data_IF_900751289970
#
_entry.id   IF_900751289970
#
_cell.length_a   1.000
_cell.length_b   1.000
_cell.length_c   1.000
_cell.angle_alpha   90.00
_cell.angle_beta   90.00
_cell.angle_gamma   90.00
#
_symmetry.space_group_name_H-M   'P 1'
#
loop_
_entity.id
_entity.type
_entity.pdbx_description
1 polymer ?
#
# COMPACT_ATOMS: atom_id res chain seq x y z
N UNK A 1 15.29 -16.63 -9.41
CA UNK A 1 14.11 -16.93 -9.46
C UNK A 1 13.77 -15.60 -8.06
N UNK A 2 12.46 -14.82 -8.19
CA UNK A 2 12.23 -13.77 -7.51
C UNK A 2 11.50 -14.45 -6.14
N UNK A 3 11.55 -13.91 -4.89
CA UNK A 3 10.84 -14.49 -3.83
C UNK A 3 9.47 -13.73 -4.07
N UNK A 4 8.83 -12.29 -4.50
CA UNK A 4 8.01 -11.61 -4.37
C UNK A 4 7.69 -10.90 -5.49
N UNK A 5 6.53 -10.31 -5.93
CA UNK A 5 6.27 -9.44 -6.95
C UNK A 5 5.10 -8.64 -6.80
N UNK A 6 5.07 -7.08 -7.41
CA UNK A 6 4.37 -6.36 -7.21
C UNK A 6 3.51 -6.57 -8.61
N UNK A 7 2.48 -7.16 -8.43
CA UNK A 7 1.89 -7.55 -9.11
C UNK A 7 0.96 -6.71 -10.19
N UNK A 8 0.60 -5.27 -9.23
CA UNK A 8 -0.03 -4.03 -9.74
C UNK A 8 0.80 -3.36 -8.86
N UNK A 9 1.04 -2.19 -9.69
CA UNK A 9 1.41 -0.66 -8.97
C UNK A 9 0.74 0.22 -9.30
N UNK A 10 0.01 1.30 -7.74
CA UNK A 10 -0.82 2.23 -7.88
C UNK A 10 -2.56 2.28 -8.53
N UNK A 11 -3.22 1.48 -8.40
CA UNK A 11 -4.10 0.52 -8.77
C UNK A 11 -4.93 1.86 -8.55
N UNK A 12 -4.70 2.66 -7.05
CA UNK A 12 -5.79 3.32 -6.59
C UNK A 12 -5.61 4.88 -7.47
N UNK A 13 -4.64 5.33 -7.82
CA UNK A 13 -4.54 6.09 -9.02
C UNK A 13 -4.26 6.35 -9.78
N UNK A 14 -3.93 5.04 -10.78
CA UNK A 14 -3.71 4.58 -12.08
C UNK A 14 -4.73 3.42 -12.55
N UNK A 15 -6.17 3.80 -13.50
CA UNK A 15 -6.41 2.46 -13.85
C UNK A 15 -7.19 2.32 -15.17
N UNK A 16 -5.80 2.84 -16.07
CA UNK A 16 -5.61 2.60 -17.64
C UNK A 16 -6.03 1.61 -18.57
N UNK A 17 -5.53 0.14 -17.57
CA UNK A 17 -5.54 -0.82 -18.57
C UNK A 17 -7.12 -1.43 -18.09
N UNK A 18 -7.63 -1.50 -16.60
CA UNK A 18 -8.91 -1.79 -16.42
C UNK A 18 -10.22 -0.63 -16.84
N UNK A 19 -10.00 0.59 -16.92
CA UNK A 19 -10.80 1.50 -18.14
C UNK A 19 -10.91 1.06 -19.55
N UNK A 20 -9.28 1.01 -20.26
CA UNK A 20 -9.59 0.43 -21.69
C UNK A 20 -9.84 -0.79 -21.98
N UNK A 21 -10.03 -2.12 -21.05
CA UNK A 21 -10.54 -2.92 -21.38
C UNK A 21 -12.01 -3.45 -20.85
N UNK A 22 -12.50 -2.31 -20.31
CA UNK A 22 -13.64 -2.15 -19.95
C UNK A 22 -13.85 -3.45 -19.10
N UNK A 23 -12.27 -3.84 -17.97
CA UNK A 23 -12.65 -4.91 -16.80
C UNK A 23 -12.86 -4.58 -15.84
N UNK A 24 -13.59 -4.80 -14.99
CA UNK A 24 -13.41 -4.39 -13.53
C UNK A 24 -12.92 -5.35 -12.58
N UNK A 25 -12.36 -6.69 -13.08
CA UNK A 25 -12.11 -8.08 -12.13
C UNK A 25 -10.60 -8.18 -12.96
N UNK A 26 -9.87 -7.28 -13.67
CA UNK A 26 -8.82 -7.22 -14.13
C UNK A 26 -7.42 -7.79 -13.60
N UNK A 27 -7.16 -7.11 -12.07
CA UNK A 27 -6.82 -7.45 -11.48
C UNK A 27 -6.72 -8.87 -10.75
N UNK A 28 -7.81 -9.45 -10.50
CA UNK A 28 -8.57 -11.06 -10.07
C UNK A 28 -7.66 -11.38 -11.10
N UNK A 29 -7.92 -11.35 -12.29
CA UNK A 29 -6.94 -12.03 -13.37
C UNK A 29 -5.68 -12.16 -13.01
N UNK A 30 -4.65 -10.86 -13.43
CA UNK A 30 -3.60 -10.38 -13.25
C UNK A 30 -3.15 -11.53 -12.03
N UNK A 31 -3.73 -11.34 -10.93
CA UNK A 31 -2.92 -12.54 -9.79
C UNK A 31 -3.28 -14.22 -10.12
N UNK A 32 -4.38 -14.16 -10.68
CA UNK A 32 -4.67 -15.73 -10.68
C UNK A 32 -3.23 -15.67 -11.79
N UNK A 33 -3.00 -15.17 -13.26
CA UNK A 33 -2.19 -15.75 -14.27
C UNK A 33 -1.01 -15.68 -13.69
N UNK A 34 -0.42 -14.72 -12.88
CA UNK A 34 0.98 -14.48 -12.23
C UNK A 34 1.33 -15.75 -11.20
N UNK A 35 0.04 -16.03 -11.00
CA UNK A 35 0.22 -17.42 -9.95
C UNK A 35 0.38 -18.73 -10.73
N UNK A 36 -0.32 -18.72 -12.20
CA UNK A 36 -0.09 -19.95 -12.97
C UNK A 36 1.43 -20.10 -13.28
N UNK A 37 2.58 -18.59 -13.84
CA UNK A 37 3.09 -18.97 -14.40
C UNK A 37 4.46 -18.99 -13.07
N UNK A 38 4.45 -18.31 -12.02
CA UNK A 38 4.78 -18.35 -10.59
C UNK A 38 4.61 -18.61 -9.40
N UNK A 39 3.99 -20.06 -9.35
CA UNK A 39 2.99 -20.20 -7.96
C UNK A 39 3.83 -20.27 -7.05
N UNK A 40 5.21 -20.26 -6.85
CA UNK A 40 6.01 -20.18 -5.47
C UNK A 40 6.47 -18.52 -5.12
N UNK A 41 6.18 -17.63 -5.70
CA UNK A 41 6.50 -15.99 -5.60
C UNK A 41 5.16 -15.80 -4.82
N UNK A 42 5.36 -14.89 -3.61
CA UNK A 42 4.21 -13.80 -3.16
C UNK A 42 3.47 -13.09 -3.70
N UNK A 43 2.51 -12.95 -3.82
CA UNK A 43 1.74 -11.27 -5.10
C UNK A 43 1.54 -10.66 -4.33
N UNK A 44 1.98 -9.31 -4.76
CA UNK A 44 1.77 -7.81 -4.03
C UNK A 44 0.43 -7.12 -4.54
N UNK A 45 -0.45 -6.79 -3.96
CA UNK A 45 -0.43 -4.92 -4.42
C UNK A 45 0.64 -3.99 -3.51
N UNK A 46 1.23 -3.06 -4.54
CA UNK A 46 1.49 -2.22 -3.96
C UNK A 46 0.68 -0.22 -4.37
N UNK A 47 1.04 0.26 -3.34
CA UNK A 47 0.55 2.11 -3.40
C UNK A 47 1.28 2.44 -2.57
N UNK A 48 0.90 3.89 -2.99
CA UNK A 48 1.10 5.14 -2.52
C UNK A 48 0.10 5.78 -1.60
N UNK A 49 0.29 6.80 -0.84
CA UNK A 49 -0.43 7.83 0.03
C UNK A 49 -1.96 6.81 0.72
N UNK A 50 -1.51 5.36 1.37
CA UNK A 50 -2.41 4.42 2.37
C UNK A 50 -1.73 4.51 3.86
N UNK A 51 -0.65 5.29 3.35
CA UNK A 51 -0.02 4.68 4.97
C UNK A 51 0.77 6.31 5.26
N UNK A 52 1.62 6.61 4.44
CA UNK A 52 2.89 7.99 5.01
C UNK A 52 2.29 9.27 4.63
N UNK A 53 0.54 9.12 4.23
CA UNK A 53 0.10 10.63 4.16
C UNK A 53 0.36 11.44 3.01
N UNK A 54 0.19 11.22 1.47
CA UNK A 54 0.03 11.98 0.86
C UNK A 54 -0.78 12.59 0.51
N UNK A 55 -1.48 14.27 0.17
CA UNK A 55 -2.92 14.37 -0.43
C UNK A 55 -2.60 14.16 -1.90
N UNK A 56 -2.98 13.24 -2.40
CA UNK A 56 -2.84 12.87 -4.08
C UNK A 56 -4.72 12.04 -4.40
N UNK A 57 -5.02 13.02 -5.16
CA UNK A 57 -6.33 12.60 -6.07
C UNK A 57 -6.17 11.13 -5.91
N UNK A 58 -7.55 10.60 -5.41
CA UNK A 58 -7.85 8.73 -5.31
C UNK A 58 -8.53 8.63 -6.17
N UNK A 59 -8.58 7.59 -7.11
CA UNK A 59 -9.20 7.62 -8.56
C UNK A 59 -9.78 5.93 -7.82
N UNK A 60 -11.37 5.97 -7.37
CA UNK A 60 -11.56 5.07 -6.18
C UNK A 60 -12.63 4.40 -7.99
N UNK A 61 -12.03 2.99 -7.48
CA UNK A 61 -12.99 1.66 -8.72
C UNK A 61 -14.41 2.17 -8.94
N UNK A 62 -15.08 2.46 -8.33
CA UNK A 62 -16.50 3.49 -7.55
C UNK A 62 -16.63 4.43 -7.39
N UNK A 63 -17.44 5.00 -8.70
CA UNK A 63 -17.24 6.66 -8.51
C UNK A 63 -17.77 7.79 -7.80
N UNK A 64 -17.59 7.31 -6.48
CA UNK A 64 -17.84 8.18 -5.13
C UNK A 64 -16.70 8.95 -4.92
N UNK A 65 -15.56 8.94 -5.23
CA UNK A 65 -14.90 9.76 -4.43
C UNK A 65 -14.14 10.87 -4.37
N UNK A 66 -15.06 11.56 -5.92
CA UNK A 66 -14.57 12.68 -6.54
C UNK A 66 -15.45 13.43 -5.90
N UNK A 67 -14.36 14.46 -4.76
CA UNK A 67 -15.10 15.69 -4.27
C UNK A 67 -15.18 15.91 -2.58
N UNK A 68 -14.03 15.06 -2.05
CA UNK A 68 -13.92 15.18 -0.91
C UNK A 68 -13.24 15.71 -0.12
N UNK A 69 -12.89 16.80 1.51
CA UNK A 69 -11.60 17.26 1.72
C UNK A 69 -10.86 16.33 2.15
N UNK A 70 -9.80 16.72 2.44
CA UNK A 70 -8.02 16.47 2.65
C UNK A 70 -8.04 15.21 3.37
N UNK A 71 -8.43 15.92 5.03
CA UNK A 71 -8.56 14.86 5.84
C UNK A 71 -9.59 13.33 5.98
N UNK A 72 -10.33 13.29 5.00
CA UNK A 72 -11.31 12.44 4.12
C UNK A 72 -10.88 11.58 3.56
N UNK A 73 -9.89 12.16 2.15
CA UNK A 73 -9.63 11.99 1.08
C UNK A 73 -8.57 10.15 1.80
N UNK A 74 -7.58 10.17 2.97
CA UNK A 74 -6.40 9.34 3.84
C UNK A 74 -7.30 8.37 4.09
N UNK A 75 -8.38 8.85 4.68
CA UNK A 75 -9.21 7.41 5.16
C UNK A 75 -10.29 6.70 4.04
N UNK A 76 -10.19 7.24 2.52
CA UNK A 76 -10.90 6.89 1.76
C UNK A 76 -9.57 6.04 0.63
N UNK A 77 -8.76 6.58 0.85
CA UNK A 77 -7.62 5.61 0.35
C UNK A 77 -6.88 4.60 0.97
N UNK A 78 -7.14 4.75 2.06
CA UNK A 78 -7.02 3.46 3.30
C UNK A 78 -8.27 2.49 2.76
N UNK A 79 -9.53 2.77 3.22
CA UNK A 79 -10.22 2.32 3.29
C UNK A 79 -10.68 1.51 1.52
N UNK A 80 -10.26 2.56 0.72
CA UNK A 80 -10.00 1.39 -1.11
C UNK A 80 -9.19 0.67 -0.98
N UNK A 81 -8.18 0.76 -0.69
CA UNK A 81 -6.99 -0.21 -0.69
C UNK A 81 -7.45 -1.53 0.15
N UNK A 82 -7.87 -1.31 1.53
CA UNK A 82 -8.55 -2.88 1.84
C UNK A 82 -9.66 -3.05 1.45
N UNK A 83 -10.61 -2.30 0.58
CA UNK A 83 -11.47 -3.20 -0.45
C UNK A 83 -11.31 -3.70 -0.92
N UNK A 84 -9.72 -3.21 -1.92
CA UNK A 84 -9.27 -3.58 -3.04
C UNK A 84 -8.39 -5.22 -2.86
N UNK A 85 -7.98 -5.24 -1.78
CA UNK A 85 -7.68 -6.50 -1.00
C UNK A 85 -8.78 -7.71 -0.76
N UNK A 86 -9.72 -7.40 -0.09
CA UNK A 86 -10.96 -7.93 0.76
C UNK A 86 -11.36 -8.58 -1.02
N UNK A 87 -11.77 -7.51 -2.11
CA UNK A 87 -12.21 -7.99 -3.20
C UNK A 87 -11.25 -9.38 -3.92
N UNK A 88 -9.99 -9.11 -4.07
CA UNK A 88 -8.73 -10.04 -4.33
C UNK A 88 -9.17 -11.63 -3.25
N UNK A 89 -9.23 -11.12 -2.31
CA UNK A 89 -9.72 -12.35 -1.34
C UNK A 89 -10.95 -13.19 -1.84
N UNK A 90 -12.18 -12.41 -1.74
CA UNK A 90 -13.44 -12.76 -2.29
C UNK A 90 -13.44 -13.36 -3.23
N UNK A 91 -12.63 -13.29 -4.45
CA UNK A 91 -12.51 -13.29 -5.84
C UNK A 91 -11.36 -15.01 -5.78
N UNK A 92 -11.02 -15.19 -4.93
CA UNK A 92 -10.10 -16.57 -4.78
C UNK A 92 -8.69 -16.03 -5.49
N UNK A 93 -8.04 -14.58 -5.70
CA UNK A 93 -6.61 -14.19 -5.99
C UNK A 93 -6.07 -14.72 -4.89
N UNK A 94 -5.02 -15.46 -5.42
CA UNK A 94 -3.44 -15.70 -4.71
C UNK A 94 -2.93 -14.31 -3.99
N UNK A 95 -3.43 -13.63 -3.89
CA UNK A 95 -2.47 -11.91 -2.56
C UNK A 95 -1.87 -13.25 -1.30
N UNK A 96 -0.31 -12.60 -1.23
CA UNK A 96 0.43 -12.97 -0.52
C UNK A 96 0.94 -11.93 0.48
N UNK A 97 0.80 -10.63 -0.08
CA UNK A 97 0.97 -9.15 0.44
C UNK A 97 0.96 -8.08 0.24
N UNK A 98 0.73 -6.79 1.31
CA UNK A 98 0.32 -6.03 1.11
C UNK A 98 1.59 -4.89 1.04
N UNK A 99 1.95 -4.38 -0.30
CA UNK A 99 2.75 -3.51 -0.27
C UNK A 99 2.40 -1.53 0.13
N UNK A 100 2.25 -1.40 1.32
CA UNK A 100 2.64 0.19 1.26
C UNK A 100 3.86 0.99 0.94
N UNK A 101 3.78 1.84 -0.12
CA UNK A 101 4.98 2.37 -0.31
C UNK A 101 5.95 3.27 0.80
N UNK A 102 5.43 3.83 1.45
CA UNK A 102 5.87 4.76 2.88
C UNK A 102 6.49 5.73 2.43
N UNK A 103 6.27 6.54 1.18
CA UNK A 103 7.23 7.77 0.73
C UNK A 103 6.84 8.63 2.10
N UNK A 104 7.54 9.12 2.79
CA UNK A 104 6.88 10.21 3.78
C UNK A 104 7.30 11.50 3.56
N UNK A 105 6.58 12.32 3.34
CA UNK A 105 6.79 13.78 2.77
C UNK A 105 6.31 14.39 3.71
N UNK A 106 5.63 14.12 5.18
CA UNK A 106 5.38 14.99 6.25
C UNK A 106 5.29 14.33 7.78
N UNK A 107 5.52 14.56 8.37
CA UNK A 107 5.21 13.62 10.03
C UNK A 107 3.59 13.89 10.07
N UNK A 108 3.04 12.50 10.60
CA UNK A 108 1.72 12.25 11.48
C UNK A 108 2.14 12.28 13.24
N UNK A 109 1.28 11.77 13.56
CA UNK A 109 1.02 11.15 15.18
C UNK A 109 1.86 9.70 14.91
N UNK A 110 2.32 8.96 15.57
CA UNK A 110 2.87 7.32 15.48
C UNK A 110 1.50 6.60 15.54
N UNK A 111 0.54 6.94 16.61
CA UNK A 111 -0.41 6.31 16.93
C UNK A 111 -1.50 6.48 15.87
N UNK A 112 -1.28 7.44 14.61
CA UNK A 112 -2.07 7.50 13.55
C UNK A 112 -1.68 6.63 12.54
N UNK A 113 -0.38 6.36 12.14
CA UNK A 113 0.54 5.16 11.77
C UNK A 113 0.21 3.96 11.77
N UNK A 114 0.07 3.56 13.23
CA UNK A 114 -0.29 2.13 13.88
C UNK A 114 -1.76 1.71 13.58
N UNK A 115 -2.55 2.82 13.83
CA UNK A 115 -3.70 2.91 13.56
C UNK A 115 -4.21 2.68 11.89
N UNK A 116 -3.69 3.51 10.64
CA UNK A 116 -3.56 3.11 9.41
C UNK A 116 -3.05 1.50 8.82
N UNK A 117 -2.08 1.11 9.56
CA UNK A 117 -1.60 -0.40 9.31
C UNK A 117 -2.41 -1.39 9.89
N UNK A 118 -3.15 -1.06 10.95
CA UNK A 118 -4.34 -1.75 11.93
C UNK A 118 -5.56 -2.04 11.00
N UNK A 119 -5.72 -1.21 10.60
CA UNK A 119 -6.96 -1.19 9.23
C UNK A 119 -6.56 -2.26 8.44
N UNK A 120 -5.62 -2.25 7.77
CA UNK A 120 -5.19 -3.28 6.61
C UNK A 120 -5.21 -4.52 7.34
N UNK A 121 -4.44 -4.38 8.02
CA UNK A 121 -3.92 -6.05 9.33
C UNK A 121 -5.16 -6.48 9.48
N UNK A 122 -6.48 -5.83 9.16
CA UNK A 122 -8.07 -6.61 9.47
C UNK A 122 -8.16 -7.67 8.44
N UNK A 123 -7.16 -7.25 7.12
CA UNK A 123 -7.84 -8.28 5.79
C UNK A 123 -6.72 -9.76 6.07
N UNK A 124 -5.90 -9.97 7.18
CA UNK A 124 -5.27 -10.98 7.24
C UNK A 124 -3.85 -11.36 6.32
N UNK A 125 -4.02 -10.00 5.71
CA UNK A 125 -2.57 -10.85 5.03
C UNK A 125 -1.23 -9.55 5.26
N UNK A 126 -0.43 -9.84 5.14
CA UNK A 126 0.61 -9.26 5.61
C UNK A 126 0.92 -7.87 5.32
N UNK A 127 1.88 -7.12 6.22
CA UNK A 127 2.14 -5.89 5.53
C UNK A 127 3.07 -5.88 5.14
N UNK A 128 3.71 -5.12 4.33
CA UNK A 128 5.09 -4.26 3.94
C UNK A 128 5.33 -3.21 3.69
N UNK A 129 6.29 -2.42 4.18
CA UNK A 129 6.92 -1.18 3.86
C UNK A 129 7.73 -1.59 2.81
N UNK A 130 7.62 -1.41 1.52
CA UNK A 130 8.42 -1.45 0.21
C UNK A 130 9.21 -0.10 -0.55
N UNK A 131 8.99 0.67 0.06
CA UNK A 131 9.58 1.84 -0.64
C UNK A 131 10.22 2.99 0.12
N UNK A 132 10.07 2.66 1.59
CA UNK A 132 10.34 3.83 2.51
C UNK A 132 11.34 4.83 2.63
N UNK A 133 11.08 6.28 2.45
CA UNK A 133 11.80 7.04 2.38
C UNK A 133 11.18 8.22 3.00
N UNK A 134 12.14 9.29 3.97
CA UNK A 134 11.77 10.64 4.73
C UNK A 134 12.16 11.70 4.10
N UNK A 135 11.65 12.00 3.28
CA UNK A 135 12.02 13.87 2.66
C UNK A 135 11.18 15.04 3.10
N UNK A 136 10.92 15.26 4.15
CA UNK A 136 10.89 16.30 5.06
C UNK A 136 12.15 16.26 6.34
N UNK A 137 11.94 17.75 6.92
CA UNK A 137 12.82 18.43 7.74
C UNK A 137 14.55 18.03 7.77
N UNK A 138 15.11 18.52 8.57
CA UNK A 138 16.67 18.29 8.55
C UNK A 138 16.80 17.28 8.81
N UNK A 139 17.64 16.52 8.87
CA UNK A 139 18.85 15.63 9.19
C UNK A 139 18.00 15.17 10.59
N UNK A 140 18.54 16.09 11.55
CA UNK A 140 17.82 15.13 12.85
C UNK A 140 16.65 15.11 13.31
N UNK A 141 15.35 16.03 12.62
CA UNK A 141 14.41 15.44 12.53
C UNK A 141 14.11 14.27 11.66
N UNK A 142 14.65 13.60 10.66
CA UNK A 142 14.46 12.95 9.50
C UNK A 142 15.12 11.36 10.31
N UNK A 143 16.42 11.50 11.32
CA UNK A 143 16.78 10.78 12.23
C UNK A 143 15.93 10.10 13.34
N UNK A 144 15.56 11.44 13.94
CA UNK A 144 14.22 11.04 15.30
C UNK A 144 13.15 10.05 14.74
N UNK A 145 12.70 10.48 13.45
CA UNK A 145 11.09 10.19 12.82
C UNK A 145 11.60 8.61 12.50
N UNK A 146 12.92 8.41 12.09
CA UNK A 146 13.12 7.01 11.48
C UNK A 146 13.23 5.94 12.55
N UNK A 147 13.67 6.78 13.87
CA UNK A 147 14.00 5.79 15.27
C UNK A 147 12.97 5.63 15.11
N UNK A 148 11.54 6.53 15.60
CA UNK A 148 10.40 6.26 16.08
C UNK A 148 9.85 4.98 15.08
N UNK A 149 9.49 5.69 13.61
CA UNK A 149 8.54 4.42 12.27
C UNK A 149 9.28 3.37 12.21
N UNK A 150 10.59 3.45 12.35
CA UNK A 150 11.28 2.02 12.30
C UNK A 150 10.70 1.07 13.81
N UNK A 151 10.91 1.46 14.87
CA UNK A 151 10.17 1.37 16.57
C UNK A 151 9.18 0.41 16.38
N UNK A 152 7.86 1.68 15.75
CA UNK A 152 6.68 1.20 15.94
C UNK A 152 6.24 -0.03 14.86
N UNK A 153 7.12 0.13 13.35
CA UNK A 153 6.51 -1.22 12.62
C UNK A 153 7.25 -2.15 13.34
N UNK A 154 8.52 -2.25 13.41
CA UNK A 154 8.62 -3.13 14.18
C UNK A 154 8.17 -4.02 15.29
N UNK A 155 7.81 -3.69 16.04
CA UNK A 155 6.74 -3.64 17.20
C UNK A 155 5.13 -4.08 16.76
N UNK A 156 5.30 -4.80 15.66
CA UNK A 156 3.82 -4.98 14.63
C UNK A 156 3.50 -6.06 14.05
N UNK A 157 2.82 -6.82 14.42
CA UNK A 157 2.97 -8.40 14.16
C UNK A 157 2.99 -9.06 12.73
N UNK A 158 2.29 -7.63 12.37
CA UNK A 158 0.99 -8.00 11.05
C UNK A 158 2.41 -7.11 9.75
N UNK A 159 3.20 -6.43 10.14
CA UNK A 159 4.68 -6.16 9.75
C UNK A 159 5.34 -7.25 9.48
N UNK A 160 5.77 -7.49 8.16
CA UNK A 160 6.42 -8.65 7.41
C UNK A 160 7.88 -8.06 7.08
N UNK A 161 7.67 -7.20 6.19
CA UNK A 161 9.31 -6.74 5.79
C UNK A 161 8.94 -4.76 5.91
N UNK A 162 10.26 -4.66 5.85
CA UNK A 162 10.62 -2.85 5.73
C UNK A 162 11.94 -3.24 4.42
N UNK A 163 11.71 -1.97 3.34
CA UNK A 163 12.75 -2.06 2.48
C UNK A 163 12.41 -0.52 2.04
N UNK A 164 14.02 0.12 1.82
CA UNK A 164 14.24 1.26 1.72
C UNK A 164 14.19 2.05 0.59
N UNK A 165 13.65 2.91 -0.16
CA UNK A 165 13.97 3.87 -1.43
C UNK A 165 14.94 4.26 -1.79
N UNK A 166 16.10 3.23 -1.55
CA UNK A 166 17.30 4.10 -2.09
C UNK A 166 19.03 3.20 -1.21
N UNK A 167 19.96 3.41 -1.54
CA UNK A 167 21.17 3.15 -0.41
C UNK A 167 22.21 4.40 -0.02
N UNK A 168 21.81 5.55 -0.82
CA UNK A 168 22.38 6.23 -0.22
C UNK A 168 22.17 7.82 -1.04
N UNK A 169 22.24 9.34 -0.10
CA UNK A 169 21.69 10.12 -0.62
C UNK A 169 22.76 10.98 -1.84
#
# INVERSE_FOLDING_TARGET
RFAHYDVNNEQLHGQWYSGKLNDTDLLTWMFKEFHSLVPSAKLFVNDFSVFAGATHNIVCCFHTCAGIESYSQMFHSLQAYKRQVERLLATGAPIGGIGVQAHFSKPSPMVSYMKRLSVLAQTGIPIWLTEMDVRFGNDDEQVAFLDDILRLTFSLPYVEGIIFWGFWD
#
